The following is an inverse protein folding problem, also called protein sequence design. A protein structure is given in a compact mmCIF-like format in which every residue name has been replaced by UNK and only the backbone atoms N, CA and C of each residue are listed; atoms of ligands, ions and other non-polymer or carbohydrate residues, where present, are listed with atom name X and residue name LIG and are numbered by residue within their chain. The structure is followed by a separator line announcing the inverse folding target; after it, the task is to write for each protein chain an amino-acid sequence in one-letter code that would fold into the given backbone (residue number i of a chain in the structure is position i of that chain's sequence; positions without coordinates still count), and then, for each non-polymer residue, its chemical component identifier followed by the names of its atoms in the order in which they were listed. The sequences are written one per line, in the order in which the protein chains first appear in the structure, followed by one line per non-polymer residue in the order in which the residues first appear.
data_IF_496226025462
#
_entry.id   IF_496226025462
#
_cell.length_a   1.000
_cell.length_b   1.000
_cell.length_c   1.000
_cell.angle_alpha   90.00
_cell.angle_beta   90.00
_cell.angle_gamma   90.00
#
_symmetry.space_group_name_H-M   'P 1'
#
loop_
_entity.id
_entity.type
_entity.pdbx_description
1 polymer ?
#
# COMPACT_ATOMS: atom_id res chain seq x y z
N UNK A 1 -2.16 27.89 -18.35
CA UNK A 1 -2.11 27.81 -17.58
C UNK A 1 -0.84 26.50 -16.84
N UNK A 2 -0.82 27.18 -15.58
CA UNK A 2 0.52 26.46 -14.87
C UNK A 2 -0.32 25.57 -13.89
N UNK A 3 -0.35 24.44 -14.21
CA UNK A 3 -1.70 23.55 -13.03
C UNK A 3 -0.32 23.14 -12.27
N UNK A 4 -0.23 24.03 -10.57
CA UNK A 4 0.68 23.41 -9.94
C UNK A 4 -0.69 23.28 -8.32
N UNK A 5 -0.01 22.32 -8.21
CA UNK A 5 -1.15 21.97 -6.66
C UNK A 5 -0.93 23.18 -5.55
N UNK A 6 -2.23 23.74 -5.22
CA UNK A 6 -2.26 24.83 -4.14
C UNK A 6 -1.01 23.89 -2.86
N UNK A 7 -0.52 25.21 -2.21
CA UNK A 7 0.50 24.24 -1.29
C UNK A 7 -0.16 23.51 0.13
N UNK A 8 -1.84 24.26 0.01
CA UNK A 8 -2.42 23.89 1.36
C UNK A 8 -2.62 22.11 0.52
N UNK A 9 -3.02 21.85 -0.46
CA UNK A 9 -3.22 20.63 -0.90
C UNK A 9 -2.26 19.69 -0.80
N UNK A 10 -0.84 19.90 -0.86
CA UNK A 10 0.54 19.90 -1.06
C UNK A 10 0.70 18.88 0.78
N UNK A 11 0.56 19.87 1.97
CA UNK A 11 0.94 20.00 2.81
C UNK A 11 -0.11 18.57 3.58
N UNK A 12 -1.48 18.83 3.11
CA UNK A 12 -2.24 17.77 3.26
C UNK A 12 -1.71 16.53 3.12
N UNK A 13 -1.37 15.96 1.90
CA UNK A 13 -1.04 14.81 1.14
C UNK A 13 0.31 14.66 1.55
N UNK A 14 1.21 15.42 2.02
CA UNK A 14 2.68 15.01 2.53
C UNK A 14 1.78 14.57 3.78
N UNK A 15 1.31 15.23 5.09
CA UNK A 15 0.53 14.88 5.92
C UNK A 15 -0.12 13.43 6.15
N UNK A 16 -0.76 13.29 4.86
CA UNK A 16 -1.42 12.26 4.65
C UNK A 16 -0.26 10.76 4.70
N UNK A 17 0.93 11.17 3.90
CA UNK A 17 1.89 10.56 3.62
C UNK A 17 2.86 10.17 4.90
N UNK A 18 3.11 11.21 5.66
CA UNK A 18 3.73 10.48 6.90
C UNK A 18 2.79 9.90 7.82
N UNK A 19 1.41 10.33 8.07
CA UNK A 19 0.83 9.32 8.84
C UNK A 19 0.20 8.11 8.59
N UNK A 20 0.58 7.79 6.89
CA UNK A 20 0.20 6.08 6.26
C UNK A 20 1.87 5.38 6.99
N UNK A 21 2.96 6.34 6.28
CA UNK A 21 3.96 5.72 6.64
C UNK A 21 4.02 5.52 8.14
N UNK A 22 4.06 6.47 9.41
CA UNK A 22 4.02 5.78 10.58
C UNK A 22 2.98 5.21 11.25
N UNK A 23 1.77 4.77 10.46
CA UNK A 23 0.65 3.57 10.52
C UNK A 23 1.66 2.58 10.27
N UNK A 24 2.27 2.41 9.26
CA UNK A 24 3.04 1.22 8.81
C UNK A 24 3.88 0.55 9.52
N UNK A 25 4.52 1.43 9.57
CA UNK A 25 5.83 1.11 10.90
C UNK A 25 5.18 0.81 11.88
N UNK A 26 4.36 1.27 12.80
CA UNK A 26 4.33 0.77 13.80
C UNK A 26 3.38 -0.50 14.02
N UNK A 27 2.68 -0.59 12.96
CA UNK A 27 2.06 -2.05 12.97
C UNK A 27 3.18 -3.29 12.15
N UNK A 28 4.51 -2.98 11.80
CA UNK A 28 6.00 -3.91 11.34
C UNK A 28 6.50 -4.11 12.78
N UNK A 29 6.87 -2.32 13.62
CA UNK A 29 7.32 -2.86 14.77
C UNK A 29 6.53 -3.87 15.82
N UNK A 30 5.24 -3.97 15.49
CA UNK A 30 4.65 -4.81 16.53
C UNK A 30 4.38 -5.97 15.95
N UNK A 31 4.62 -6.36 14.75
CA UNK A 31 4.64 -7.65 14.46
C UNK A 31 6.53 -8.30 14.84
N UNK A 32 7.48 -7.41 14.24
CA UNK A 32 8.56 -7.47 14.94
C UNK A 32 9.39 -7.94 16.17
N UNK A 33 8.42 -6.90 17.02
CA UNK A 33 8.37 -7.54 18.81
C UNK A 33 7.69 -8.56 18.83
N UNK A 34 6.31 -9.25 18.34
CA UNK A 34 5.78 -10.56 18.60
C UNK A 34 6.58 -11.94 18.38
N UNK A 35 7.10 -11.36 17.11
CA UNK A 35 8.06 -12.50 16.39
C UNK A 35 9.60 -12.99 17.41
N UNK A 36 10.13 -11.61 18.05
CA UNK A 36 11.08 -11.38 18.79
C UNK A 36 10.85 -11.99 20.36
N UNK A 37 9.28 -12.17 20.75
CA UNK A 37 8.83 -12.53 21.80
C UNK A 37 9.20 -13.89 21.58
N UNK A 38 7.88 -14.00 20.41
CA UNK A 38 7.71 -16.10 19.98
C UNK A 38 9.82 -16.51 20.09
N UNK A 39 10.51 -15.61 19.38
CA UNK A 39 11.92 -16.55 19.17
C UNK A 39 12.20 -16.44 20.80
N UNK A 40 12.16 -15.87 21.82
CA UNK A 40 12.52 -16.03 23.19
C UNK A 40 11.64 -16.78 24.39
N UNK A 41 10.85 -17.30 23.59
CA UNK A 41 9.55 -17.98 24.42
C UNK A 41 10.31 -19.85 23.88
N UNK A 42 10.15 -20.05 22.36
CA UNK A 42 11.01 -20.92 21.75
C UNK A 42 12.19 -21.76 21.99
N UNK A 43 13.29 -20.38 22.85
CA UNK A 43 14.49 -20.57 23.13
C UNK A 43 14.04 -21.14 24.68
N UNK A 44 13.68 -20.45 25.69
CA UNK A 44 13.04 -21.16 26.39
C UNK A 44 12.78 -22.56 26.91
N UNK A 45 11.77 -22.24 26.59
CA UNK A 45 11.05 -23.98 25.69
C UNK A 45 12.10 -24.90 25.44
N UNK A 46 12.91 -24.69 24.63
CA UNK A 46 14.47 -25.20 24.09
C UNK A 46 14.91 -25.84 25.24
N UNK A 47 15.64 -24.78 26.29
CA UNK A 47 15.98 -25.01 27.36
C UNK A 47 15.77 -25.98 28.17
N UNK A 48 14.17 -25.86 28.56
CA UNK A 48 13.82 -26.80 29.47
C UNK A 48 13.28 -27.95 28.66
N UNK A 49 13.37 -28.29 27.45
CA UNK A 49 13.04 -29.64 26.78
C UNK A 49 14.54 -30.50 27.05
N UNK A 50 15.48 -30.04 26.91
CA UNK A 50 17.14 -30.40 27.53
C UNK A 50 16.92 -30.65 28.53
N UNK A 51 16.75 -29.80 29.72
CA UNK A 51 16.82 -29.96 31.20
C UNK A 51 16.31 -31.69 31.30
N UNK A 52 15.09 -31.57 30.65
CA UNK A 52 13.67 -32.95 30.82
C UNK A 52 14.63 -33.83 30.54
N UNK A 53 14.96 -34.33 29.36
CA UNK A 53 15.93 -34.96 28.62
C UNK A 53 17.27 -35.60 29.32
N UNK A 54 17.51 -34.68 30.19
CA UNK A 54 19.05 -34.85 31.21
C UNK A 54 18.16 -35.41 32.33
N UNK A 55 17.50 -35.17 32.76
CA UNK A 55 16.53 -36.03 34.21
C UNK A 55 15.82 -37.07 33.49
N UNK A 56 15.85 -37.59 32.82
CA UNK A 56 15.59 -39.14 31.92
C UNK A 56 14.05 -39.21 32.12
N UNK A 57 13.65 -37.85 31.91
CA UNK A 57 11.86 -37.80 31.66
C UNK A 57 11.30 -37.97 30.56
N UNK A 58 12.44 -37.74 29.27
CA UNK A 58 12.19 -37.64 28.18
C UNK A 58 13.08 -38.94 27.73
N UNK A 59 12.84 -39.68 27.03
CA UNK A 59 13.00 -40.38 25.69
C UNK A 59 14.18 -39.65 24.54
N UNK A 60 15.55 -40.04 23.86
CA UNK A 60 15.68 -39.21 23.45
C UNK A 60 15.22 -39.07 22.01
N UNK A 61 14.41 -39.90 21.58
CA UNK A 61 13.73 -40.12 20.42
C UNK A 61 12.52 -38.94 20.89
N UNK A 62 11.49 -38.42 21.28
CA UNK A 62 10.41 -37.70 22.13
C UNK A 62 11.62 -36.42 21.98
N UNK A 63 13.00 -36.20 22.82
CA UNK A 63 13.33 -35.00 22.43
C UNK A 63 13.54 -34.45 21.58
N UNK A 64 14.29 -35.76 20.23
CA UNK A 64 14.71 -35.18 18.87
C UNK A 64 13.77 -34.27 17.99
N UNK A 65 12.49 -35.06 18.09
CA UNK A 65 11.02 -34.92 17.57
C UNK A 65 10.45 -33.24 17.73
N UNK A 66 10.13 -33.29 19.46
CA UNK A 66 10.14 -31.88 19.73
C UNK A 66 11.21 -30.70 19.61
N UNK A 67 12.36 -31.38 19.42
CA UNK A 67 13.32 -30.30 19.06
C UNK A 67 13.54 -29.67 17.81
N UNK A 68 13.18 -30.84 16.83
CA UNK A 68 12.94 -30.51 15.53
C UNK A 68 11.67 -29.47 15.28
N UNK A 69 10.57 -29.63 15.99
CA UNK A 69 9.56 -28.90 16.02
C UNK A 69 9.85 -27.76 16.46
N UNK A 70 10.58 -27.44 17.28
CA UNK A 70 10.73 -25.83 18.04
C UNK A 70 11.76 -25.35 17.08
N UNK A 71 12.56 -26.07 16.17
CA UNK A 71 13.40 -25.44 15.60
C UNK A 71 12.63 -24.64 14.28
N UNK A 72 12.12 -25.62 13.68
CA UNK A 72 10.82 -25.24 12.37
C UNK A 72 10.52 -23.71 13.08
N UNK A 73 9.72 -23.42 14.31
CA UNK A 73 9.38 -22.91 14.58
C UNK A 73 10.20 -21.32 14.78
N UNK A 74 11.09 -21.62 14.93
CA UNK A 74 12.18 -20.45 15.43
C UNK A 74 12.71 -19.84 14.09
N UNK A 75 12.35 -20.74 12.63
CA UNK A 75 13.13 -20.55 11.17
C UNK A 75 12.09 -19.74 11.23
N UNK A 76 10.63 -19.69 11.69
CA UNK A 76 9.56 -19.11 10.62
C UNK A 76 9.50 -17.93 11.06
N UNK A 77 9.97 -17.63 12.87
CA UNK A 77 9.73 -16.77 13.36
C UNK A 77 10.81 -15.66 13.01
N UNK A 78 11.85 -16.12 12.86
CA UNK A 78 13.09 -14.84 12.14
C UNK A 78 12.88 -14.92 11.14
N UNK A 79 12.23 -15.47 9.91
CA UNK A 79 12.26 -15.32 8.53
C UNK A 79 11.06 -13.81 8.56
N UNK A 80 9.67 -13.52 9.87
CA UNK A 80 8.48 -12.85 10.14
C UNK A 80 9.24 -11.79 10.14
N UNK A 81 10.42 -11.58 11.44
CA UNK A 81 10.95 -10.85 12.06
C UNK A 81 12.13 -10.54 10.81
N UNK A 82 12.78 -10.17 9.95
CA UNK A 82 13.75 -10.22 8.80
C UNK A 82 12.55 -9.43 7.71
N UNK A 83 11.40 -9.71 7.76
CA UNK A 83 10.68 -8.98 6.81
C UNK A 83 9.94 -8.23 7.09
N UNK A 84 9.95 -8.08 8.65
CA UNK A 84 9.49 -6.44 9.24
C UNK A 84 10.16 -5.34 9.17
N UNK A 85 11.40 -5.90 8.79
CA UNK A 85 12.45 -4.34 8.59
C UNK A 85 11.84 -3.84 7.30
N UNK A 86 11.34 -2.45 7.89
CA UNK A 86 11.47 -1.43 6.72
C UNK A 86 12.02 -0.26 6.25
N UNK A 87 13.32 -0.64 7.23
CA UNK A 87 14.58 0.26 7.12
C UNK A 87 15.79 0.64 5.71
N UNK A 88 15.07 0.12 4.75
CA UNK A 88 14.91 0.36 3.25
C UNK A 88 14.39 2.03 2.71
N UNK A 89 13.64 2.27 3.67
CA UNK A 89 12.68 3.71 2.83
C UNK A 89 12.81 4.26 4.11
N UNK A 90 13.64 5.91 3.44
CA UNK A 90 13.26 6.80 4.37
C UNK A 90 12.19 7.82 3.71
N UNK A 91 11.64 8.12 4.92
CA UNK A 91 10.47 8.99 4.44
C UNK A 91 10.24 10.51 3.86
N UNK A 92 11.87 10.88 4.58
CA UNK A 92 12.28 12.18 3.95
C UNK A 92 12.86 12.09 2.80
N UNK A 93 13.49 11.67 1.98
CA UNK A 93 13.56 11.14 0.77
C UNK A 93 12.17 10.98 0.12
N UNK A 94 11.39 10.33 0.30
CA UNK A 94 9.71 9.61 -0.56
C UNK A 94 9.52 11.00 -0.11
N UNK A 95 9.16 12.23 0.95
CA UNK A 95 8.54 13.46 1.18
C UNK A 95 9.60 14.31 0.18
N UNK A 96 10.58 14.22 -0.41
CA UNK A 96 11.02 15.03 -0.34
C UNK A 96 10.89 14.61 -2.28
N UNK A 97 11.00 13.75 -2.86
CA UNK A 97 10.78 13.06 -4.23
C UNK A 97 9.08 13.57 -4.42
N UNK A 98 8.47 13.36 -3.31
CA UNK A 98 7.04 14.30 -3.85
C UNK A 98 6.82 15.35 -4.22
N UNK A 99 7.58 16.23 -2.63
CA UNK A 99 7.21 17.70 -3.06
C UNK A 99 7.94 17.98 -4.40
N UNK A 100 9.03 17.58 -5.01
CA UNK A 100 9.98 18.19 -5.90
C UNK A 100 9.47 17.32 -7.85
N UNK A 101 8.57 16.30 -7.46
CA UNK A 101 7.18 15.59 -8.12
C UNK A 101 6.05 16.49 -8.58
N UNK A 102 5.37 16.64 -7.61
CA UNK A 102 4.52 17.68 -7.36
C UNK A 102 4.54 19.25 -7.65
N UNK A 103 5.79 19.49 -7.55
CA UNK A 103 5.86 20.95 -7.89
C UNK A 103 6.20 21.22 -9.59
N UNK A 104 6.31 20.39 -10.20
CA UNK A 104 6.19 20.29 -11.62
C UNK A 104 6.36 18.76 -12.46
N UNK A 105 4.61 18.54 -12.15
CA UNK A 105 4.11 17.52 -12.82
C UNK A 105 4.39 17.47 -14.60
N UNK A 106 4.53 18.53 -14.97
CA UNK A 106 5.07 18.64 -17.00
C UNK A 106 6.17 18.39 -16.87
N UNK A 107 7.25 18.41 -15.95
CA UNK A 107 8.92 18.07 -15.98
C UNK A 107 8.87 16.62 -16.05
N UNK A 108 8.14 16.01 -14.64
CA UNK A 108 7.96 15.16 -14.25
C UNK A 108 7.51 14.16 -15.02
N UNK A 109 6.14 14.45 -16.12
CA UNK A 109 5.61 13.62 -16.63
C UNK A 109 6.54 13.09 -18.55
N UNK A 110 7.38 14.46 -18.73
CA UNK A 110 8.29 14.04 -19.44
C UNK A 110 9.66 12.87 -19.89
N UNK A 111 9.90 13.65 -17.92
CA UNK A 111 11.38 12.20 -17.52
C UNK A 111 11.22 11.17 -17.35
N UNK A 112 9.19 11.06 -17.27
CA UNK A 112 9.07 9.66 -16.85
C UNK A 112 9.13 8.17 -17.60
N UNK A 113 9.33 7.30 -17.47
CA UNK A 113 9.35 6.34 -18.19
C UNK A 113 8.16 5.99 -18.54
N UNK A 114 7.90 4.76 -19.53
CA UNK A 114 6.16 4.35 -20.26
C UNK A 114 5.76 4.05 -18.91
N UNK A 115 6.53 2.77 -18.28
CA UNK A 115 5.85 2.15 -16.83
C UNK A 115 5.37 3.39 -15.87
N UNK A 116 6.19 4.22 -15.73
CA UNK A 116 5.99 5.40 -14.91
C UNK A 116 4.48 6.24 -15.03
N UNK A 117 4.50 6.43 -16.38
CA UNK A 117 3.49 7.71 -16.77
C UNK A 117 2.15 6.28 -16.83
N UNK A 118 2.38 5.27 -17.30
CA UNK A 118 1.26 4.27 -16.91
C UNK A 118 0.64 4.54 -15.29
N UNK A 119 1.51 4.72 -14.70
CA UNK A 119 1.24 4.34 -13.07
C UNK A 119 0.49 5.92 -12.87
N UNK A 120 0.86 7.38 -13.45
CA UNK A 120 0.74 8.05 -13.38
C UNK A 120 -1.06 8.59 -14.17
N UNK A 121 -0.66 7.96 -15.19
CA UNK A 121 -2.30 8.10 -15.98
C UNK A 121 -3.59 7.52 -15.04
N UNK A 122 -2.89 5.99 -14.46
CA UNK A 122 -3.69 5.46 -13.69
C UNK A 122 -4.34 5.95 -12.06
N UNK A 123 -3.13 6.65 -11.70
CA UNK A 123 -3.61 7.64 -10.09
C UNK A 123 -4.69 8.52 -10.80
N UNK A 124 -4.53 9.26 -11.64
CA UNK A 124 -5.49 10.20 -12.68
C UNK A 124 -7.18 9.74 -12.86
N UNK A 125 -6.72 8.71 -12.78
CA UNK A 125 -7.87 7.67 -13.80
C UNK A 125 -7.66 6.68 -12.96
N UNK A 126 -8.66 5.83 -12.02
CA UNK A 126 -8.32 5.00 -11.19
C UNK A 126 -9.39 3.98 -12.01
N UNK A 127 -10.45 4.01 -12.97
CA UNK A 127 -11.50 3.37 -13.21
C UNK A 127 -10.95 3.56 -14.75
N UNK A 128 -9.60 3.82 -15.48
CA UNK A 128 -9.17 3.97 -16.77
C UNK A 128 -9.72 4.92 -17.46
N UNK A 129 -9.32 4.66 -18.73
CA UNK A 129 -9.70 5.14 -19.72
C UNK A 129 -10.61 4.90 -20.51
N UNK A 130 -11.97 4.84 -20.21
CA UNK A 130 -13.13 4.46 -21.36
C UNK A 130 -13.19 5.07 -22.37
N UNK A 131 -13.08 4.35 -23.92
CA UNK A 131 -13.21 4.89 -25.21
C UNK A 131 -14.49 4.76 -25.99
N UNK A 132 -15.00 5.28 -26.59
CA UNK A 132 -16.40 5.18 -27.39
C UNK A 132 -15.83 5.71 -28.73
N UNK A 133 -16.86 5.26 -29.84
CA UNK A 133 -16.12 6.09 -31.04
C UNK A 133 -16.43 7.11 -31.70
N UNK A 134 -16.81 8.42 -30.81
CA UNK A 134 -16.79 9.26 -30.88
C UNK A 134 -15.70 10.49 -29.69
N UNK A 135 -15.03 9.85 -29.08
CA UNK A 135 -14.11 10.28 -28.05
C UNK A 135 -13.50 9.48 -26.65
N UNK A 136 -13.17 10.09 -26.04
CA UNK A 136 -12.63 9.31 -25.15
C UNK A 136 -13.97 10.14 -23.85
N UNK A 137 -14.27 8.88 -22.94
CA UNK A 137 -15.78 9.06 -22.27
C UNK A 137 -15.89 10.10 -21.26
N UNK A 138 -14.25 10.27 -20.74
CA UNK A 138 -13.88 10.65 -19.61
C UNK A 138 -14.78 12.28 -19.22
N UNK A 139 -15.92 12.33 -18.66
CA UNK A 139 -16.74 13.64 -17.98
C UNK A 139 -16.08 14.70 -18.09
N UNK A 140 -14.70 14.68 -17.54
CA UNK A 140 -14.21 15.51 -17.20
C UNK A 140 -13.18 16.02 -18.25
N UNK A 141 -13.01 15.77 -19.41
CA UNK A 141 -11.63 16.21 -20.40
C UNK A 141 -12.47 16.27 -21.83
N UNK A 142 -13.77 15.45 -21.98
CA UNK A 142 -14.45 15.93 -23.06
C UNK A 142 -15.19 17.01 -23.11
N UNK A 143 -14.97 18.27 -24.38
CA UNK A 143 -15.70 19.35 -24.32
C UNK A 143 -16.96 19.23 -24.59
N UNK A 144 -17.43 17.96 -25.26
CA UNK A 144 -19.22 17.51 -25.25
C UNK A 144 -19.72 17.35 -24.12
N UNK A 145 -18.73 16.79 -22.92
CA UNK A 145 -19.67 16.43 -21.70
C UNK A 145 -19.80 17.78 -20.71
N UNK A 146 -18.76 19.12 -20.86
CA UNK A 146 -19.29 19.89 -20.23
C UNK A 146 -20.62 20.61 -20.84
N UNK A 147 -21.14 20.76 -22.13
CA UNK A 147 -22.10 21.32 -22.38
C UNK A 147 -23.26 20.98 -22.06
N UNK A 148 -23.38 19.34 -21.73
CA UNK A 148 -24.28 18.38 -21.39
C UNK A 148 -24.53 18.70 -19.63
N UNK A 149 -23.44 19.47 -18.93
CA UNK A 149 -23.27 20.03 -17.51
C UNK A 149 -23.84 20.52 -17.24
N UNK A 150 -24.22 21.86 -18.22
CA UNK A 150 -24.51 23.17 -18.41
C UNK A 150 -26.48 23.29 -18.48
N UNK A 151 -26.22 22.52 -18.72
CA UNK A 151 -27.96 22.38 -18.98
C UNK A 151 -28.86 22.34 -18.03
N UNK A 152 -28.88 23.69 -17.31
CA UNK A 152 -29.97 23.77 -16.42
C UNK A 152 -31.31 22.80 -16.59
N UNK A 153 -31.78 22.33 -15.27
CA UNK A 153 -32.66 20.92 -14.93
C UNK A 153 -34.29 22.07 -14.82
N UNK A 154 -34.30 22.43 -16.04
CA UNK A 154 -35.93 23.05 -16.45
C UNK A 154 -36.32 22.72 -17.39
N UNK A 155 -37.15 21.97 -16.66
CA UNK A 155 -38.55 21.06 -17.83
C UNK A 155 -38.42 20.11 -18.85
N UNK A 156 -38.03 18.90 -18.43
CA UNK A 156 -38.67 17.85 -19.87
C UNK A 156 -39.71 16.83 -19.08
N UNK A 157 -41.12 17.04 -20.01
CA UNK A 157 -42.01 16.44 -19.33
C UNK A 157 -41.83 14.93 -19.94
N UNK A 158 -41.86 13.49 -19.33
CA UNK A 158 -42.04 12.61 -20.31
C UNK A 158 -43.58 12.34 -20.92
N UNK A 159 -43.38 12.43 -22.09
CA UNK A 159 -44.20 12.18 -23.35
C UNK A 159 -43.81 10.39 -23.30
N UNK A 160 -44.10 9.79 -22.53
CA UNK A 160 -44.32 8.21 -23.75
C UNK A 160 -45.05 8.75 -24.77
N UNK A 161 -45.34 7.92 -25.86
CA UNK A 161 -46.30 7.77 -26.76
C UNK A 161 -45.78 6.40 -27.56
N UNK A 162 -46.25 5.00 -26.59
CA UNK A 162 -46.30 3.73 -27.53
C UNK A 162 -47.45 3.86 -28.46
N UNK A 163 -46.54 3.90 -30.16
CA UNK A 163 -47.69 3.29 -30.90
C UNK A 163 -47.06 1.70 -31.49
N UNK A 164 -47.97 0.43 -31.04
CA UNK A 164 -48.29 -1.03 -32.17
C UNK A 164 -47.99 -0.91 -33.00
#
# INVERSE_FOLDING_TARGET
KTVTPKKECLDLFIAFLYRTYHTRLARLQKIKGQADQEIATLKALRQTLVEKNLAGVYSDEVFKEQNAVVEDRMVKAQVVKNDATIDRYNIDDVTTFIRTLLADLGEAYKRSSISQIKVLLGSIFPSGLAWSQNGTLNREISPLYQSICTFDNGAISSCAKERT
#
